data_IF_892130606992
#
_entry.id   IF_892130606992
#
_cell.length_a   1.000
_cell.length_b   1.000
_cell.length_c   1.000
_cell.angle_alpha   90.00
_cell.angle_beta   90.00
_cell.angle_gamma   90.00
#
_symmetry.space_group_name_H-M   'P 1'
#
loop_
_entity.id
_entity.type
_entity.pdbx_description
1 polymer ?
#
# COMPACT_ATOMS: atom_id res chain seq x y z
N UNK A 1 13.66 34.87 8.84
CA UNK A 1 15.31 34.55 8.25
C UNK A 1 15.85 34.20 7.47
N UNK A 2 16.52 35.15 6.72
CA UNK A 2 16.51 35.71 5.37
C UNK A 2 16.62 34.13 3.96
N UNK A 3 15.45 34.50 3.59
CA UNK A 3 15.30 33.30 2.28
C UNK A 3 16.93 33.43 1.32
N UNK A 4 17.79 34.29 1.84
CA UNK A 4 18.60 34.60 0.25
C UNK A 4 19.19 33.84 0.39
N UNK A 5 19.87 33.07 1.38
CA UNK A 5 21.10 32.01 1.85
C UNK A 5 20.37 30.50 1.12
N UNK A 6 19.22 30.43 0.21
CA UNK A 6 18.98 29.05 -0.78
C UNK A 6 19.36 29.21 -1.82
N UNK A 7 19.91 30.19 -2.97
CA UNK A 7 19.95 30.34 -3.90
C UNK A 7 21.41 29.54 -4.57
N UNK A 8 22.51 29.09 -3.24
CA UNK A 8 23.69 28.68 -3.60
C UNK A 8 24.22 27.54 -3.52
N UNK A 9 23.03 26.31 -3.17
CA UNK A 9 23.25 24.94 -3.10
C UNK A 9 22.83 24.11 -4.32
N UNK A 10 22.07 24.79 -5.15
CA UNK A 10 21.31 24.59 -6.40
C UNK A 10 21.68 24.08 -7.79
N UNK A 11 23.19 24.40 -7.60
CA UNK A 11 24.36 23.93 -8.88
C UNK A 11 25.49 22.75 -9.14
N UNK A 12 25.27 22.10 -7.75
CA UNK A 12 26.60 21.03 -7.40
C UNK A 12 25.54 19.91 -7.59
N UNK A 13 24.18 19.17 -7.39
CA UNK A 13 23.45 18.13 -7.33
C UNK A 13 23.46 16.81 -8.62
N UNK A 14 23.86 17.01 -9.54
CA UNK A 14 24.17 16.24 -10.58
C UNK A 14 24.68 14.95 -10.81
N UNK A 15 25.40 14.33 -9.58
CA UNK A 15 26.06 13.15 -9.55
C UNK A 15 26.22 12.10 -8.22
N UNK A 16 25.32 12.36 -7.13
CA UNK A 16 25.48 11.69 -6.11
C UNK A 16 23.72 10.43 -6.04
N UNK A 17 22.39 10.15 -6.72
CA UNK A 17 21.66 9.57 -6.54
C UNK A 17 21.69 9.21 -8.51
N UNK A 18 22.30 8.15 -8.67
CA UNK A 18 21.79 7.20 -9.44
C UNK A 18 20.24 6.53 -9.33
N UNK A 19 19.44 7.39 -9.43
CA UNK A 19 17.86 6.84 -9.40
C UNK A 19 18.12 6.73 -11.08
N UNK A 20 18.09 5.15 -11.24
CA UNK A 20 18.02 4.39 -12.33
C UNK A 20 16.33 4.84 -12.75
N UNK A 21 16.08 5.10 -13.83
CA UNK A 21 14.87 5.12 -15.24
C UNK A 21 14.92 6.87 -15.22
N UNK A 22 14.81 7.12 -16.77
CA UNK A 22 14.84 8.22 -17.00
C UNK A 22 13.43 9.09 -16.86
N UNK A 23 13.63 10.12 -16.47
CA UNK A 23 12.69 11.30 -15.53
C UNK A 23 12.08 11.65 -17.02
N UNK A 24 11.05 11.16 -17.29
CA UNK A 24 9.56 11.55 -17.81
C UNK A 24 9.30 13.11 -16.98
N UNK A 25 9.30 13.80 -18.26
CA UNK A 25 8.82 15.30 -18.31
C UNK A 25 7.40 14.91 -17.79
N UNK A 26 6.43 15.21 -16.85
CA UNK A 26 5.17 15.25 -16.78
C UNK A 26 4.65 16.33 -17.96
N UNK A 27 4.12 15.81 -18.82
CA UNK A 27 3.51 16.84 -20.12
C UNK A 27 1.89 16.57 -19.42
N UNK A 28 1.74 17.77 -19.63
CA UNK A 28 0.05 18.60 -19.08
C UNK A 28 -0.85 18.66 -20.34
N UNK A 29 -2.00 18.50 -20.82
CA UNK A 29 -2.39 19.06 -21.68
C UNK A 29 -2.94 20.02 -21.26
N UNK A 30 -2.94 21.27 -21.74
CA UNK A 30 -3.00 22.42 -21.86
C UNK A 30 -4.19 22.96 -23.21
N UNK A 31 -5.41 23.30 -22.64
CA UNK A 31 -6.36 23.89 -24.04
C UNK A 31 -6.56 25.03 -24.04
N UNK A 32 -6.37 26.03 -25.13
CA UNK A 32 -6.28 27.39 -25.44
C UNK A 32 -8.31 27.12 -25.44
N UNK A 33 -8.23 28.53 -25.45
CA UNK A 33 -9.71 29.45 -25.35
C UNK A 33 -10.65 28.73 -26.40
N UNK A 34 -9.75 28.59 -27.68
CA UNK A 34 -9.99 28.49 -28.86
C UNK A 34 -10.51 27.01 -28.90
N UNK A 35 -10.05 26.31 -28.30
CA UNK A 35 -10.17 24.61 -27.93
C UNK A 35 -8.96 24.13 -28.56
N UNK A 36 -8.21 24.74 -29.48
CA UNK A 36 -6.72 24.05 -29.17
C UNK A 36 -5.65 22.83 -28.19
N UNK A 37 -5.35 22.30 -28.10
CA UNK A 37 -5.09 21.31 -27.47
C UNK A 37 -3.29 21.65 -27.54
N UNK A 38 -2.81 21.31 -26.18
CA UNK A 38 -0.92 21.11 -26.34
C UNK A 38 -1.03 20.88 -25.27
N UNK A 39 0.24 19.37 -25.34
CA UNK A 39 0.98 18.79 -24.48
C UNK A 39 1.94 19.44 -24.10
N UNK A 40 2.11 19.85 -22.57
CA UNK A 40 3.59 20.80 -22.62
C UNK A 40 4.01 20.59 -20.81
N UNK A 41 4.57 21.40 -20.48
CA UNK A 41 5.10 21.15 -18.96
C UNK A 41 4.66 22.81 -18.70
N UNK A 42 4.66 23.22 -17.94
CA UNK A 42 4.49 24.56 -16.95
C UNK A 42 5.84 25.12 -16.29
N UNK A 43 6.54 25.78 -16.79
CA UNK A 43 7.93 25.92 -16.17
C UNK A 43 8.08 27.39 -15.90
N UNK A 44 7.44 28.37 -16.14
CA UNK A 44 7.46 30.16 -15.76
C UNK A 44 6.12 30.56 -15.54
N UNK A 45 5.72 31.38 -15.01
CA UNK A 45 4.96 32.51 -15.14
C UNK A 45 5.63 33.85 -14.27
N UNK A 46 5.08 34.46 -15.07
CA UNK A 46 5.87 35.59 -15.02
C UNK A 46 4.85 36.93 -15.80
N UNK A 47 4.03 37.83 -15.07
CA UNK A 47 3.60 38.97 -15.36
C UNK A 47 2.20 38.82 -16.28
N UNK A 48 1.67 37.62 -15.60
CA UNK A 48 0.33 36.95 -16.70
C UNK A 48 0.94 36.41 -18.08
N UNK A 49 1.69 35.99 -18.08
CA UNK A 49 2.79 35.07 -19.67
C UNK A 49 2.28 33.75 -18.39
N UNK A 50 2.31 32.72 -19.15
CA UNK A 50 3.12 31.93 -19.04
C UNK A 50 4.10 30.82 -19.55
N UNK A 51 4.78 30.48 -19.44
CA UNK A 51 5.82 29.52 -20.50
C UNK A 51 5.58 28.41 -20.05
N UNK A 52 5.36 27.47 -21.58
CA UNK A 52 5.06 25.67 -21.66
C UNK A 52 6.74 25.25 -22.18
N UNK A 53 7.03 24.07 -21.53
CA UNK A 53 8.12 23.89 -22.35
C UNK A 53 7.38 22.39 -23.17
N UNK A 54 7.33 22.36 -24.42
CA UNK A 54 6.56 21.31 -25.61
C UNK A 54 7.59 19.94 -25.53
N UNK A 55 7.26 18.77 -25.86
CA UNK A 55 8.15 17.39 -25.93
C UNK A 55 8.72 18.11 -27.09
N UNK A 56 9.03 18.19 -27.51
CA UNK A 56 10.66 18.66 -28.77
C UNK A 56 10.80 19.43 -27.93
N UNK A 57 11.24 20.04 -26.76
CA UNK A 57 12.42 20.87 -26.38
C UNK A 57 11.74 22.15 -26.34
N UNK A 58 11.20 22.90 -27.32
CA UNK A 58 10.72 24.49 -27.76
C UNK A 58 9.82 24.74 -26.40
N UNK A 59 10.58 25.99 -25.77
CA UNK A 59 9.48 26.87 -25.35
C UNK A 59 8.88 27.52 -25.78
N UNK A 60 7.40 27.74 -25.38
CA UNK A 60 6.66 28.54 -25.72
C UNK A 60 5.74 29.21 -24.26
N UNK A 61 5.83 31.43 -24.65
CA UNK A 61 5.29 31.95 -24.07
C UNK A 61 3.99 32.71 -24.47
N UNK A 62 2.88 32.67 -23.73
CA UNK A 62 1.89 34.10 -24.30
C UNK A 62 1.11 33.90 -23.27
N UNK A 63 0.25 35.06 -23.09
CA UNK A 63 -0.56 35.18 -22.18
C UNK A 63 -1.73 34.32 -21.64
N UNK A 64 -1.54 33.86 -20.16
CA UNK A 64 -2.29 32.98 -19.44
C UNK A 64 -3.74 33.16 -19.80
N UNK A 65 -4.30 34.18 -19.90
CA UNK A 65 -6.17 34.42 -20.30
C UNK A 65 -6.07 34.07 -21.83
N UNK A 66 -5.19 33.28 -22.42
CA UNK A 66 -5.42 32.34 -23.76
C UNK A 66 -5.38 30.89 -22.95
N UNK A 67 -5.60 31.09 -22.08
CA UNK A 67 -5.79 29.21 -21.59
C UNK A 67 -7.48 29.40 -21.09
N UNK A 68 -7.76 27.06 -21.60
CA UNK A 68 -8.91 27.64 -20.59
C UNK A 68 -9.34 27.83 -19.30
N UNK A 69 -10.64 28.16 -18.52
CA UNK A 69 -10.87 28.76 -17.37
C UNK A 69 -9.87 27.70 -16.47
N UNK A 70 -10.36 26.10 -16.22
CA UNK A 70 -9.44 25.05 -15.79
C UNK A 70 -7.92 25.33 -15.92
N UNK A 71 -7.66 25.33 -16.85
CA UNK A 71 -6.45 26.13 -17.13
C UNK A 71 -5.53 27.04 -16.53
N UNK A 72 -6.16 28.35 -16.52
CA UNK A 72 -5.91 29.30 -15.41
C UNK A 72 -6.20 29.28 -14.35
N UNK A 73 -7.00 28.49 -13.79
CA UNK A 73 -6.90 28.00 -12.23
C UNK A 73 -5.95 27.28 -11.67
N UNK A 74 -5.16 26.38 -12.69
CA UNK A 74 -4.33 25.50 -12.30
C UNK A 74 -3.21 26.34 -12.34
N UNK A 75 -2.38 27.08 -13.80
CA UNK A 75 -1.55 28.19 -13.74
C UNK A 75 -1.58 29.12 -12.47
N UNK A 76 -2.79 29.77 -12.09
CA UNK A 76 -2.88 30.91 -10.68
C UNK A 76 -2.53 30.04 -9.33
N UNK A 77 -2.46 28.48 -9.21
CA UNK A 77 -2.38 27.74 -7.91
C UNK A 77 -0.70 27.16 -8.33
N UNK A 78 -0.01 27.25 -9.53
CA UNK A 78 1.03 26.98 -9.53
C UNK A 78 1.73 27.51 -9.03
N UNK A 79 3.16 27.25 -8.46
CA UNK A 79 4.55 27.59 -7.64
C UNK A 79 5.54 26.79 -8.14
N UNK A 80 6.55 27.66 -8.50
CA UNK A 80 7.94 27.03 -9.41
C UNK A 80 8.77 26.49 -8.51
N UNK A 81 8.87 26.69 -7.27
CA UNK A 81 9.46 26.47 -6.36
C UNK A 81 8.96 24.65 -5.83
N UNK A 82 7.73 24.59 -5.54
CA UNK A 82 6.93 23.49 -5.77
C UNK A 82 7.11 22.74 -6.60
N UNK A 83 7.35 23.09 -8.02
CA UNK A 83 7.22 22.26 -9.10
C UNK A 83 8.83 21.64 -9.17
N UNK A 84 9.42 22.72 -8.93
CA UNK A 84 11.24 22.14 -8.53
C UNK A 84 11.09 21.23 -7.85
N UNK A 85 10.62 21.56 -6.51
CA UNK A 85 10.58 20.30 -5.45
C UNK A 85 10.15 18.95 -5.75
N UNK A 86 8.54 19.02 -6.36
CA UNK A 86 7.66 17.45 -6.71
C UNK A 86 8.78 17.19 -7.56
N UNK A 87 8.95 17.94 -8.87
CA UNK A 87 9.97 16.85 -9.97
C UNK A 87 11.11 16.14 -9.44
N UNK A 88 12.08 16.83 -8.06
CA UNK A 88 13.21 16.00 -7.57
C UNK A 88 12.26 15.13 -6.80
N UNK A 89 11.15 15.00 -5.91
CA UNK A 89 10.76 13.95 -5.42
C UNK A 89 10.23 12.60 -6.19
N UNK A 90 10.21 13.00 -7.73
CA UNK A 90 9.65 11.84 -8.44
C UNK A 90 10.45 10.52 -8.54
N UNK A 91 11.75 10.85 -7.53
CA UNK A 91 12.73 9.50 -7.26
C UNK A 91 12.93 9.51 -5.97
N UNK A 92 11.74 9.97 -5.29
CA UNK A 92 11.30 8.96 -3.97
C UNK A 92 10.76 7.91 -4.15
N UNK A 93 10.91 6.81 -3.19
CA UNK A 93 9.73 5.94 -3.25
C UNK A 93 9.24 5.82 -1.77
N UNK A 94 8.01 5.77 -1.99
CA UNK A 94 7.22 5.06 -1.15
C UNK A 94 7.50 4.66 0.19
N UNK A 95 8.30 3.89 -0.01
CA UNK A 95 9.37 3.32 0.79
C UNK A 95 10.43 4.33 1.66
N UNK A 96 10.84 5.22 1.06
CA UNK A 96 11.57 6.33 1.61
C UNK A 96 10.77 7.34 2.51
N UNK A 97 9.37 7.42 1.96
CA UNK A 97 8.65 8.54 2.40
C UNK A 97 7.96 7.82 3.94
N UNK A 98 7.90 6.59 3.83
CA UNK A 98 7.07 6.21 5.05
C UNK A 98 8.20 5.70 5.90
N UNK A 99 9.32 5.56 5.68
CA UNK A 99 10.03 5.43 6.86
C UNK A 99 10.94 6.93 7.54
N UNK A 100 10.07 7.69 6.55
CA UNK A 100 10.68 9.26 7.56
C UNK A 100 8.99 9.30 8.04
N UNK A 101 8.44 8.71 7.81
CA UNK A 101 7.08 9.02 8.80
C UNK A 101 7.18 8.14 10.07
N UNK A 102 8.09 6.84 10.15
CA UNK A 102 8.08 5.98 11.36
C UNK A 102 7.54 4.58 11.07
N UNK A 103 7.46 4.75 9.49
CA UNK A 103 6.62 3.59 9.48
C UNK A 103 8.06 2.65 9.23
N UNK A 104 7.62 0.79 9.84
CA UNK A 104 8.40 -0.11 9.51
C UNK A 104 8.14 -0.87 8.18
N UNK A 105 8.94 -1.01 7.72
CA UNK A 105 8.83 -1.70 6.46
C UNK A 105 9.19 -3.36 6.80
N UNK A 106 7.96 -3.98 5.73
CA UNK A 106 8.40 -5.59 5.68
C UNK A 106 8.42 -6.23 4.21
N UNK A 107 9.33 -6.95 3.87
CA UNK A 107 9.21 -7.69 2.84
C UNK A 107 8.23 -8.50 2.97
N UNK A 108 7.44 -8.73 2.27
CA UNK A 108 6.11 -10.13 1.98
C UNK A 108 6.86 -11.02 0.73
N UNK A 109 6.72 -11.99 0.86
CA UNK A 109 6.13 -13.20 -0.05
C UNK A 109 4.77 -13.25 -0.72
N UNK A 110 5.05 -13.59 -1.93
CA UNK A 110 3.65 -14.33 -2.51
C UNK A 110 3.32 -15.80 -2.73
N UNK A 111 2.48 -16.02 -1.82
CA UNK A 111 2.21 -17.81 -2.05
C UNK A 111 1.17 -17.81 -3.10
N UNK A 112 0.76 -18.53 -4.13
CA UNK A 112 -0.31 -17.73 -5.08
C UNK A 112 0.26 -16.45 -5.54
N UNK A 113 -1.05 -16.11 -5.30
CA UNK A 113 -1.09 -14.38 -5.31
C UNK A 113 -0.93 -13.84 -3.79
N UNK A 114 -1.37 -14.11 -3.19
CA UNK A 114 -1.78 -13.76 -1.27
C UNK A 114 -0.41 -13.05 -0.60
N UNK A 115 -0.39 -12.37 -0.17
CA UNK A 115 0.58 -11.49 0.45
C UNK A 115 0.76 -12.26 2.03
N UNK A 116 2.08 -12.96 2.38
CA UNK A 116 2.35 -13.34 3.56
C UNK A 116 3.64 -12.77 4.11
N UNK A 117 3.70 -12.41 5.06
CA UNK A 117 4.83 -11.65 5.90
C UNK A 117 4.48 -12.70 7.36
N UNK A 118 6.39 -12.75 7.74
CA UNK A 118 6.27 -13.12 8.94
C UNK A 118 6.27 -12.31 9.91
N UNK A 119 6.11 -12.59 11.54
CA UNK A 119 6.22 -11.54 12.59
C UNK A 119 6.21 -13.38 13.60
N UNK A 120 5.43 -12.94 14.92
CA UNK A 120 5.44 -13.65 15.95
C UNK A 120 4.24 -13.59 16.82
N UNK A 121 3.58 -15.04 17.65
CA UNK A 121 2.81 -14.52 18.27
C UNK A 121 2.94 -15.40 19.57
N UNK A 122 2.69 -14.80 20.61
CA UNK A 122 3.56 -15.06 21.82
C UNK A 122 4.93 -15.02 22.04
N UNK A 123 5.79 -14.77 21.19
CA UNK A 123 7.40 -15.09 20.87
C UNK A 123 7.50 -15.94 19.91
N UNK A 124 6.60 -16.60 19.08
CA UNK A 124 6.68 -18.00 18.41
C UNK A 124 6.56 -17.11 16.89
N UNK A 125 7.78 -17.40 16.21
CA UNK A 125 7.52 -17.23 14.54
C UNK A 125 6.03 -18.18 14.13
N UNK A 126 5.63 -16.96 13.09
CA UNK A 126 4.07 -17.63 12.75
C UNK A 126 4.71 -16.47 11.59
N UNK A 127 3.38 -17.00 10.49
CA UNK A 127 3.19 -16.03 9.20
C UNK A 127 1.83 -16.03 8.99
N UNK A 128 1.36 -14.98 8.23
CA UNK A 128 0.10 -13.88 8.52
C UNK A 128 0.00 -13.47 6.83
N UNK A 129 -1.41 -14.18 6.58
CA UNK A 129 -1.63 -13.52 5.44
C UNK A 129 -2.27 -12.55 5.73
N UNK A 130 -2.26 -11.25 4.84
CA UNK A 130 -2.83 -10.11 5.11
C UNK A 130 -4.00 -10.15 3.84
N UNK A 131 -5.25 -9.80 4.22
CA UNK A 131 -6.34 -10.10 4.06
C UNK A 131 -7.14 -8.95 3.97
N UNK A 132 -7.22 -7.86 3.62
CA UNK A 132 -8.21 -7.27 3.22
C UNK A 132 -9.83 -7.19 2.87
N UNK A 133 -10.07 -8.29 2.40
CA UNK A 133 -11.40 -8.70 2.32
C UNK A 133 -11.86 -9.59 3.60
N UNK A 134 -11.30 -9.83 4.45
CA UNK A 134 -11.41 -10.11 5.72
C UNK A 134 -12.10 -8.72 6.84
N UNK A 135 -12.98 -9.16 6.88
CA UNK A 135 -13.33 -7.78 8.18
C UNK A 135 -12.71 -7.84 9.29
N UNK A 136 -12.55 -9.41 9.95
CA UNK A 136 -11.66 -9.46 11.51
C UNK A 136 -10.77 -10.71 11.39
N UNK A 137 -9.62 -9.98 11.85
CA UNK A 137 -8.29 -11.19 11.96
C UNK A 137 -9.01 -12.36 12.39
N UNK A 138 -8.21 -13.48 11.79
CA UNK A 138 -8.72 -14.73 12.33
C UNK A 138 -7.36 -15.81 12.39
N UNK A 139 -7.32 -16.46 13.84
CA UNK A 139 -6.42 -17.72 13.59
C UNK A 139 -6.55 -18.68 13.20
N UNK A 140 -5.48 -19.14 12.82
CA UNK A 140 -5.57 -20.83 12.64
C UNK A 140 -5.31 -21.57 13.96
N UNK A 141 -6.13 -22.36 14.40
CA UNK A 141 -6.27 -23.57 15.55
C UNK A 141 -4.93 -24.02 15.59
N UNK A 142 -4.18 -24.50 14.86
CA UNK A 142 -2.93 -25.21 14.50
C UNK A 142 -1.93 -24.14 15.44
N UNK A 143 -1.85 -23.01 14.24
CA UNK A 143 -0.92 -21.74 14.59
C UNK A 143 -1.28 -21.14 16.02
N UNK A 144 -2.26 -21.23 16.78
CA UNK A 144 -2.90 -20.85 18.07
C UNK A 144 -2.17 -21.75 19.08
N UNK A 145 -2.81 -23.00 19.20
CA UNK A 145 -1.95 -24.24 19.33
C UNK A 145 -0.73 -24.02 19.84
N UNK A 146 0.25 -24.04 18.56
CA UNK A 146 1.68 -23.75 19.06
C UNK A 146 2.19 -22.79 19.41
N UNK A 147 1.51 -21.97 19.26
CA UNK A 147 1.83 -20.70 20.22
C UNK A 147 1.32 -20.61 21.33
N UNK A 148 0.80 -21.37 21.61
CA UNK A 148 0.29 -21.68 23.30
C UNK A 148 -0.44 -20.33 23.68
N UNK A 149 -1.43 -20.02 22.60
CA UNK A 149 -2.98 -19.27 22.97
C UNK A 149 -4.11 -20.01 23.82
N UNK A 150 -4.58 -19.06 24.75
CA UNK A 150 -5.54 -19.88 25.60
C UNK A 150 -6.80 -20.01 24.48
N UNK A 151 -7.19 -20.99 23.97
CA UNK A 151 -8.56 -20.82 23.14
C UNK A 151 -9.64 -21.55 23.93
N UNK A 152 -10.67 -20.58 24.04
CA UNK A 152 -11.96 -20.94 24.63
C UNK A 152 -12.95 -21.71 24.18
N UNK A 153 -14.24 -21.92 24.70
CA UNK A 153 -15.24 -22.67 23.70
C UNK A 153 -15.53 -22.37 22.11
N UNK A 154 -16.17 -23.28 21.69
CA UNK A 154 -16.59 -23.06 20.02
C UNK A 154 -17.28 -23.25 19.72
N UNK A 155 -17.38 -22.07 20.25
CA UNK A 155 -19.72 -21.38 20.38
C UNK A 155 -19.36 -20.49 19.62
N UNK A 156 -18.94 -19.88 18.76
CA UNK A 156 -18.99 -18.83 17.62
C UNK A 156 -18.69 -19.54 16.30
N UNK A 157 -19.40 -18.45 15.54
CA UNK A 157 -18.97 -19.01 13.96
C UNK A 157 -18.30 -17.89 12.86
N UNK A 158 -17.53 -17.72 12.05
CA UNK A 158 -16.84 -17.11 11.29
C UNK A 158 -17.41 -17.91 9.57
N UNK A 159 -17.90 -16.97 8.96
CA UNK A 159 -18.19 -16.74 7.33
C UNK A 159 -17.25 -16.54 6.38
N UNK A 160 -17.11 -17.49 5.48
CA UNK A 160 -16.59 -17.58 4.50
C UNK A 160 -16.79 -17.66 3.09
N UNK A 161 -16.28 -17.62 1.98
CA UNK A 161 -16.84 -17.65 0.82
C UNK A 161 -17.36 -18.81 0.30
N UNK A 162 -17.02 -19.88 1.02
CA UNK A 162 -17.63 -21.63 0.75
C UNK A 162 -18.61 -21.80 2.05
N UNK A 163 -18.67 -21.28 2.87
CA UNK A 163 -19.13 -21.62 4.05
C UNK A 163 -19.42 -21.04 5.13
N UNK A 164 -19.55 -21.29 6.44
CA UNK A 164 -19.22 -21.22 7.74
C UNK A 164 -18.61 -22.37 8.39
N UNK A 165 -17.44 -21.95 8.80
CA UNK A 165 -17.04 -22.78 10.36
C UNK A 165 -17.20 -22.47 11.59
N UNK A 166 -16.93 -23.45 12.38
CA UNK A 166 -17.43 -23.33 14.07
C UNK A 166 -15.72 -22.72 14.58
N UNK A 167 -15.92 -21.45 15.74
CA UNK A 167 -15.08 -20.65 16.39
C UNK A 167 -14.61 -20.50 17.44
N UNK A 168 -13.53 -20.26 18.30
CA UNK A 168 -13.11 -19.14 20.04
C UNK A 168 -12.82 -18.22 19.68
N UNK A 169 -13.27 -17.69 20.84
CA UNK A 169 -12.02 -16.63 21.46
C UNK A 169 -11.14 -17.30 21.74
N UNK A 170 -10.05 -16.55 21.37
CA UNK A 170 -8.89 -16.94 22.05
C UNK A 170 -7.77 -15.91 22.84
N UNK A 171 -7.31 -15.93 23.54
CA UNK A 171 -6.58 -15.30 24.24
C UNK A 171 -4.87 -14.86 23.46
N UNK A 172 -4.57 -14.11 23.03
CA UNK A 172 -3.17 -14.08 22.43
C UNK A 172 -2.45 -12.54 23.40
N UNK A 173 -1.15 -13.19 23.88
CA UNK A 173 -0.49 -12.23 25.02
C UNK A 173 0.01 -11.49 23.75
N UNK A 174 1.03 -11.43 22.73
CA UNK A 174 1.43 -10.78 21.90
C UNK A 174 1.08 -10.92 20.66
N UNK A 175 1.18 -9.93 19.67
CA UNK A 175 1.21 -10.82 17.99
C UNK A 175 2.09 -9.15 18.24
N UNK A 176 3.25 -9.63 17.30
CA UNK A 176 4.29 -8.44 16.88
C UNK A 176 4.63 -9.13 15.38
N UNK A 177 5.07 -7.39 14.57
CA UNK A 177 5.73 -7.54 13.55
C UNK A 177 7.07 -6.40 13.63
N UNK A 178 8.05 -6.96 13.85
CA UNK A 178 9.11 -6.10 14.56
C UNK A 178 8.82 -5.04 15.26
N UNK A 179 8.79 -3.89 15.48
CA UNK A 179 8.12 -3.17 16.51
C UNK A 179 6.93 -2.83 16.92
N UNK A 180 6.15 -3.02 15.64
CA UNK A 180 4.99 -3.02 16.00
C UNK A 180 4.15 -4.01 16.23
N UNK A 181 3.19 -4.09 16.43
CA UNK A 181 2.23 -4.97 17.42
C UNK A 181 1.30 -4.76 18.11
N UNK A 182 0.80 -6.51 19.14
CA UNK A 182 -0.10 -6.25 19.87
C UNK A 182 0.34 -6.85 21.07
N UNK A 183 -0.43 -6.59 22.23
CA UNK A 183 -0.52 -7.26 23.70
C UNK A 183 -1.67 -7.48 23.75
N UNK A 184 -2.32 -8.50 24.73
CA UNK A 184 -3.32 -8.74 25.65
C UNK A 184 -4.67 -9.03 24.51
N UNK A 185 -4.48 -9.02 23.50
CA UNK A 185 -5.66 -8.92 22.74
C UNK A 185 -6.58 -10.56 22.09
N UNK A 186 -7.91 -10.29 21.91
CA UNK A 186 -8.78 -11.73 21.75
C UNK A 186 -8.96 -11.67 19.98
N UNK A 187 -8.71 -12.57 19.56
CA UNK A 187 -9.00 -12.94 18.41
C UNK A 187 -9.49 -14.18 18.29
N UNK A 188 -10.81 -14.54 17.30
CA UNK A 188 -11.20 -15.51 16.93
C UNK A 188 -10.42 -16.75 16.13
N UNK A 189 -10.69 -17.95 16.87
CA UNK A 189 -9.25 -18.84 15.80
C UNK A 189 -10.75 -19.57 15.85
N UNK A 190 -10.11 -20.48 14.52
CA UNK A 190 -10.71 -21.80 13.70
C UNK A 190 -9.83 -22.64 12.84
N UNK A 191 -10.64 -23.71 12.04
CA UNK A 191 -10.06 -24.25 11.60
C UNK A 191 -10.27 -24.47 10.38
N UNK A 192 -9.12 -23.44 9.39
CA UNK A 192 -9.31 -22.94 8.35
C UNK A 192 -8.88 -24.28 7.21
N UNK A 193 -8.34 -25.25 7.86
CA UNK A 193 -8.03 -26.57 6.76
C UNK A 193 -9.08 -27.79 7.30
N UNK A 194 -10.03 -27.33 7.64
CA UNK A 194 -11.03 -28.44 8.23
C UNK A 194 -11.63 -29.42 6.46
N UNK A 195 -11.91 -28.14 5.79
CA UNK A 195 -12.48 -28.89 4.11
C UNK A 195 -10.80 -29.80 3.28
N UNK A 196 -9.70 -29.79 3.67
CA UNK A 196 -8.64 -30.13 3.29
C UNK A 196 -8.79 -31.84 3.49
N UNK A 197 -8.41 -32.44 2.67
CA UNK A 197 -7.35 -33.61 2.66
C UNK A 197 -6.26 -33.80 3.18
N UNK A 198 -6.04 -34.71 3.95
CA UNK A 198 -4.72 -35.23 4.64
C UNK A 198 -3.62 -34.88 3.60
N UNK A 199 -3.71 -35.06 2.56
CA UNK A 199 -2.50 -34.81 1.25
C UNK A 199 -2.64 -33.42 0.86
N UNK A 200 -3.47 -32.79 0.94
CA UNK A 200 -3.79 -31.49 0.47
C UNK A 200 -3.31 -30.41 1.81
N UNK A 201 -3.29 -30.83 3.52
CA UNK A 201 -2.76 -30.55 4.33
C UNK A 201 -0.72 -30.23 4.38
N UNK A 202 -0.50 -31.46 3.73
CA UNK A 202 0.88 -31.81 3.40
C UNK A 202 1.43 -30.47 2.47
N UNK A 203 0.75 -29.99 1.72
CA UNK A 203 1.06 -29.63 0.37
C UNK A 203 0.39 -27.81 1.05
N UNK A 204 -0.68 -27.91 1.39
CA UNK A 204 -1.22 -26.04 1.68
C UNK A 204 -0.21 -25.74 2.95
N UNK A 205 0.26 -24.71 2.56
CA UNK A 205 1.47 -23.74 3.36
C UNK A 205 -0.10 -23.20 4.48
N UNK A 206 -0.45 -23.95 5.63
CA UNK A 206 -1.70 -22.74 6.00
C UNK A 206 -0.76 -21.95 6.64
N UNK A 207 -1.38 -20.60 6.71
CA UNK A 207 -0.65 -19.46 7.75
C UNK A 207 -1.10 -19.59 8.90
N UNK A 208 -0.38 -18.90 9.95
CA UNK A 208 -1.37 -18.99 10.96
C UNK A 208 -2.63 -18.27 11.51
N UNK A 209 -2.39 -17.05 10.89
CA UNK A 209 -3.51 -16.31 11.08
C UNK A 209 -3.88 -15.68 9.84
N UNK A 210 -5.09 -15.10 9.37
CA UNK A 210 -5.39 -13.99 8.24
C UNK A 210 -5.65 -12.94 8.83
N UNK A 211 -4.54 -11.99 8.56
CA UNK A 211 -4.38 -10.76 9.20
C UNK A 211 -5.20 -9.32 8.97
N UNK A 212 -6.75 -9.58 8.91
CA UNK A 212 -7.69 -8.67 8.83
C UNK A 212 -7.87 -7.25 8.76
N UNK A 213 -8.78 -6.59 8.15
CA UNK A 213 -8.77 -5.09 8.19
C UNK A 213 -8.65 -4.59 9.35
N UNK A 214 -9.11 -5.02 10.33
CA UNK A 214 -9.30 -4.51 12.08
C UNK A 214 -8.09 -4.43 12.44
N UNK A 215 -7.16 -5.19 12.15
CA UNK A 215 -5.94 -5.22 12.67
C UNK A 215 -4.94 -3.98 11.58
N UNK A 216 -5.26 -4.25 10.64
CA UNK A 216 -4.56 -3.33 9.15
C UNK A 216 -4.77 -1.88 9.90
N UNK A 217 -5.58 -1.77 9.84
CA UNK A 217 -6.31 -0.46 10.47
C UNK A 217 -5.60 0.25 11.60
N UNK A 218 -5.66 -0.49 12.90
CA UNK A 218 -4.81 -0.21 13.64
C UNK A 218 -3.37 -0.18 13.67
N UNK A 219 -2.60 -0.66 12.88
CA UNK A 219 -1.55 -0.72 12.17
C UNK A 219 -1.21 0.70 11.18
N UNK A 220 -2.05 1.42 10.97
CA UNK A 220 -2.12 2.00 9.89
C UNK A 220 -1.46 1.78 8.81
N UNK A 221 -1.75 0.76 8.13
CA UNK A 221 -0.89 -0.51 7.21
C UNK A 221 -0.77 0.29 5.95
N UNK A 222 0.44 0.08 4.96
CA UNK A 222 0.14 0.46 3.76
C UNK A 222 0.86 -0.65 3.33
N UNK A 223 -0.08 -1.09 2.21
CA UNK A 223 0.69 -1.72 1.05
C UNK A 223 1.02 -1.77 0.11
N UNK A 224 2.10 -2.09 -0.77
CA UNK A 224 2.62 -1.64 -2.21
C UNK A 224 3.15 -2.78 -2.59
N UNK A 225 2.30 -3.55 -3.88
CA UNK A 225 2.66 -4.43 -5.01
C UNK A 225 3.50 -3.95 -5.68
N UNK A 226 4.19 -2.87 -5.98
CA UNK A 226 5.49 -2.92 -6.83
C UNK A 226 6.78 -3.26 -6.01
N UNK A 227 6.89 -2.85 -5.03
CA UNK A 227 8.26 -2.98 -4.09
C UNK A 227 8.27 -3.91 -3.51
N UNK A 228 6.46 -5.06 -3.20
CA UNK A 228 6.43 -5.97 -2.68
C UNK A 228 6.91 -5.86 -0.95
N UNK A 229 5.99 -4.37 -0.48
CA UNK A 229 6.04 -4.38 0.77
C UNK A 229 4.77 -4.09 1.54
N UNK A 230 4.67 -4.09 2.62
CA UNK A 230 3.95 -3.91 3.65
C UNK A 230 4.93 -2.60 4.71
N UNK A 231 3.81 -1.81 5.63
CA UNK A 231 4.64 -1.07 6.08
C UNK A 231 3.22 -1.12 7.46
N UNK A 232 3.91 -0.63 8.65
CA UNK A 232 3.61 -0.58 9.60
C UNK A 232 4.00 0.78 10.48
N UNK A 233 2.98 1.53 11.36
CA UNK A 233 3.21 2.52 12.42
C UNK A 233 3.30 1.85 13.49
N UNK A 234 4.68 1.76 14.22
CA UNK A 234 4.70 1.03 15.48
C UNK A 234 3.77 1.93 16.32
N UNK A 235 3.16 1.42 17.12
CA UNK A 235 2.33 2.03 18.30
C UNK A 235 3.44 2.54 19.64
N UNK A 236 3.62 3.85 18.99
CA UNK A 236 4.53 4.50 20.03
C UNK A 236 3.84 5.03 21.84
N UNK A 237 2.89 4.63 21.86
CA UNK A 237 2.20 4.52 23.36
C UNK A 237 2.70 4.24 24.54
N UNK A 238 3.17 3.55 24.15
CA UNK A 238 4.20 2.60 25.29
C UNK A 238 5.01 3.50 25.98
N UNK A 239 5.03 4.20 27.53
CA UNK A 239 5.32 5.06 28.51
C UNK A 239 6.83 5.19 28.70
N UNK A 240 7.57 4.48 27.64
CA UNK A 240 9.44 3.96 27.50
C UNK A 240 9.74 5.30 26.57
N UNK A 241 8.77 5.69 25.78
CA UNK A 241 9.18 6.42 24.19
C UNK A 241 8.96 7.71 24.64
N UNK A 242 9.73 8.33 25.58
CA UNK A 242 9.66 9.57 26.25
C UNK A 242 10.17 10.68 24.91
N UNK A 243 9.52 11.38 23.95
CA UNK A 243 9.53 12.05 23.37
C UNK A 243 9.03 11.97 21.59
N UNK A 244 7.91 10.95 21.78
CA UNK A 244 7.30 11.28 19.98
C UNK A 244 5.75 11.98 20.67
N UNK A 245 5.54 12.77 21.41
CA UNK A 245 4.55 13.50 20.72
C UNK A 245 4.67 14.41 19.97
N UNK A 246 5.46 14.95 19.39
CA UNK A 246 5.55 15.69 18.41
C UNK A 246 5.25 15.68 16.89
N UNK A 247 4.73 16.00 15.63
CA UNK A 247 4.89 15.40 14.84
C UNK A 247 6.62 15.93 14.04
N UNK A 248 7.05 16.57 14.76
CA UNK A 248 8.73 17.21 14.34
C UNK A 248 9.98 15.95 14.77
N UNK A 249 9.42 14.65 15.48
CA UNK A 249 10.51 13.84 15.40
C UNK A 249 9.98 12.76 14.34
N UNK A 250 9.42 12.68 13.21
CA UNK A 250 9.46 11.74 12.03
C UNK A 250 11.02 11.21 11.39
N UNK A 251 11.64 11.66 12.19
CA UNK A 251 12.96 11.42 11.07
C UNK A 251 13.99 10.43 11.64
N UNK A 252 13.52 9.78 12.56
CA UNK A 252 13.71 8.27 13.42
C UNK A 252 13.54 7.48 12.96
N UNK A 253 14.41 6.24 11.98
CA UNK A 253 14.05 4.95 11.65
C UNK A 253 14.37 3.58 12.27
N UNK A 254 13.84 3.02 12.00
CA UNK A 254 14.30 1.47 12.80
C UNK A 254 15.02 0.80 11.79
N UNK A 255 16.33 0.45 12.52
CA UNK A 255 17.18 -0.43 11.73
C UNK A 255 17.52 -1.65 12.17
N UNK A 256 17.26 -2.56 11.72
CA UNK A 256 17.70 -3.99 11.85
C UNK A 256 18.74 -4.60 11.77
N UNK A 257 19.39 -4.74 13.26
CA UNK A 257 20.60 -5.99 13.30
C UNK A 257 20.27 -7.34 12.64
N UNK A 258 21.50 -7.64 12.75
CA UNK A 258 21.82 -9.36 12.04
C UNK A 258 21.52 -10.24 13.40
N UNK A 259 21.52 -9.84 14.76
CA UNK A 259 21.11 -10.78 15.77
C UNK A 259 19.22 -10.88 15.81
N UNK A 260 19.00 -10.12 14.77
CA UNK A 260 17.23 -10.01 15.33
C UNK A 260 16.73 -8.97 15.27
N UNK A 261 17.67 -8.23 16.27
CA UNK A 261 17.46 -6.83 17.32
C UNK A 261 17.17 -5.75 16.12
N UNK A 262 16.30 -4.73 16.61
CA UNK A 262 15.74 -3.51 15.85
C UNK A 262 16.32 -2.48 16.85
N UNK A 263 16.75 -1.03 16.06
CA UNK A 263 17.57 -0.13 16.66
C UNK A 263 16.57 1.20 16.06
N UNK A 264 15.94 1.99 16.89
CA UNK A 264 15.21 3.22 16.19
C UNK A 264 16.34 4.07 16.36
N UNK A 265 17.14 4.54 15.93
CA UNK A 265 17.50 6.03 15.54
C UNK A 265 17.55 7.03 14.13
N UNK A 266 18.21 7.85 14.21
CA UNK A 266 18.54 8.99 12.91
C UNK A 266 20.04 9.08 13.21
N UNK A 267 20.59 8.80 11.65
CA UNK A 267 21.65 8.80 11.15
C UNK A 267 22.46 10.43 11.59
N UNK A 268 23.55 10.69 12.45
CA UNK A 268 24.33 11.82 12.43
C UNK A 268 25.73 11.76 11.50
N UNK A 269 26.25 11.02 11.54
CA UNK A 269 27.41 11.20 10.85
C UNK A 269 27.79 9.20 10.31
N UNK A 270 28.60 9.42 8.97
CA UNK A 270 28.90 8.12 8.91
C UNK A 270 30.39 8.04 8.14
N UNK A 271 31.37 7.02 8.44
CA UNK A 271 32.43 6.50 7.70
C UNK A 271 32.33 5.26 7.01
N UNK A 272 33.28 4.66 6.07
CA UNK A 272 33.24 3.91 5.69
C UNK A 272 32.98 2.17 7.09
N UNK A 273 33.53 2.23 8.31
CA UNK A 273 33.17 1.10 8.75
C UNK A 273 32.35 1.24 9.36
N UNK A 274 31.67 2.29 10.67
CA UNK A 274 30.79 2.95 11.42
C UNK A 274 29.99 4.13 11.23
N UNK A 275 28.64 4.03 11.42
CA UNK A 275 27.72 4.65 11.52
C UNK A 275 27.63 5.59 13.27
N UNK A 276 27.36 6.81 13.23
CA UNK A 276 26.85 7.75 13.89
C UNK A 276 25.14 7.78 14.38
N UNK A 277 24.85 7.17 15.56
CA UNK A 277 23.28 7.27 15.37
C UNK A 277 22.89 8.23 16.67
N UNK A 278 21.88 9.37 16.56
CA UNK A 278 21.09 9.62 17.44
C UNK A 278 19.88 8.73 17.79
N UNK A 279 19.61 8.33 18.59
CA UNK A 279 19.01 7.58 19.61
C UNK A 279 17.57 7.97 19.91
N UNK A 280 16.47 8.01 20.26
CA UNK A 280 15.47 7.88 20.29
C UNK A 280 15.07 8.96 21.57
N UNK A 281 16.29 8.29 22.96
CA UNK A 281 16.23 8.96 24.49
C UNK A 281 17.56 10.13 23.90
N UNK A 282 17.56 10.79 22.72
CA UNK A 282 18.51 11.86 22.92
C UNK A 282 19.68 11.23 22.75
N UNK A 283 20.48 10.19 23.07
CA UNK A 283 21.72 9.49 23.12
C UNK A 283 22.55 9.78 21.50
N UNK A 284 23.72 10.48 21.43
CA UNK A 284 24.66 9.96 20.49
C UNK A 284 25.29 8.78 20.24
N UNK A 285 25.34 7.39 20.13
CA UNK A 285 26.06 6.59 19.20
C UNK A 285 26.47 6.10 18.47
N UNK A 286 27.72 5.16 18.25
CA UNK A 286 28.43 4.22 17.70
C UNK A 286 28.35 3.59 17.27
N UNK A 287 27.88 3.25 15.92
CA UNK A 287 27.79 1.32 15.81
C UNK A 287 28.39 1.28 14.62
N UNK A 288 29.17 -0.47 14.62
CA UNK A 288 30.03 -0.88 13.21
C UNK A 288 28.48 -1.11 12.15
N UNK A 289 29.08 -0.57 10.94
CA UNK A 289 27.80 -1.00 9.94
C UNK A 289 28.00 -2.37 9.81
N UNK A 290 28.52 -3.07 9.94
CA UNK A 290 28.47 -4.61 10.23
C UNK A 290 27.67 -5.59 10.71
N UNK A 291 27.34 -4.68 11.88
CA UNK A 291 26.35 -5.20 13.05
C UNK A 291 25.10 -5.16 12.29
N UNK A 292 24.76 -4.35 11.30
CA UNK A 292 23.01 -4.57 11.23
C UNK A 292 23.06 -4.92 9.51
N UNK A 293 21.55 -5.29 9.66
CA UNK A 293 21.18 -5.91 8.29
C UNK A 293 22.20 -5.83 6.89
N UNK A 294 22.00 -6.05 6.04
CA UNK A 294 22.42 -6.17 4.47
C UNK A 294 21.55 -4.68 3.94
N UNK A 295 20.63 -4.80 4.16
CA UNK A 295 19.69 -3.69 3.52
C UNK A 295 20.11 -2.66 4.07
N UNK A 296 20.29 -2.55 5.83
CA UNK A 296 20.69 -1.16 5.80
C UNK A 296 21.84 -0.66 6.16
N UNK A 297 22.79 -1.98 5.80
CA UNK A 297 23.91 -1.52 5.29
C UNK A 297 23.65 -0.81 4.39
N UNK A 298 23.26 -1.09 3.16
CA UNK A 298 23.42 -0.72 1.83
C UNK A 298 22.68 0.78 2.08
N UNK A 299 21.81 1.09 3.24
CA UNK A 299 21.32 2.52 3.58
C UNK A 299 22.29 3.50 4.39
N UNK A 300 23.07 2.31 4.76
CA UNK A 300 24.26 3.45 5.14
C UNK A 300 25.27 3.75 4.58
N UNK A 301 25.74 2.71 3.19
CA UNK A 301 26.52 3.36 2.17
C UNK A 301 25.81 4.30 1.09
N UNK A 302 24.50 4.48 0.86
CA UNK A 302 23.92 5.64 0.18
C UNK A 302 23.65 6.88 1.09
N UNK A 303 24.09 6.74 2.19
CA UNK A 303 23.46 7.75 3.36
C UNK A 303 24.10 9.33 2.63
N UNK A 304 23.73 10.28 3.01
CA UNK A 304 24.88 11.96 2.87
C UNK A 304 23.68 12.36 3.53
N UNK A 305 24.46 13.37 4.33
CA UNK A 305 24.35 14.84 5.01
C UNK A 305 23.35 15.82 4.28
N UNK A 306 23.36 15.79 2.63
CA UNK A 306 22.88 16.13 1.84
C UNK A 306 21.12 15.93 1.36
N UNK A 307 21.58 14.20 0.99
CA UNK A 307 20.25 13.43 1.21
C UNK A 307 19.30 13.68 2.26
N UNK A 308 19.98 13.28 3.51
CA UNK A 308 19.17 13.22 4.44
C UNK A 308 18.03 14.78 4.87
N UNK A 309 19.27 15.67 4.47
CA UNK A 309 18.36 17.36 4.71
C UNK A 309 17.57 16.98 3.34
N UNK A 310 17.31 16.80 2.04
CA UNK A 310 16.27 16.84 1.80
C UNK A 310 15.39 15.78 1.41
N UNK A 311 15.26 14.50 2.15
CA UNK A 311 14.29 13.57 2.67
C UNK A 311 13.55 13.91 3.89
N UNK A 312 14.13 14.89 4.48
CA UNK A 312 13.35 15.78 5.64
C UNK A 312 12.49 16.70 5.44
N UNK A 313 13.17 17.50 4.18
CA UNK A 313 12.38 18.49 3.55
C UNK A 313 11.31 17.35 3.00
N UNK A 314 11.12 16.51 2.59
CA UNK A 314 9.93 15.75 1.39
C UNK A 314 8.86 15.22 2.31
N UNK A 315 8.99 15.54 3.63
CA UNK A 315 7.87 14.73 4.60
C UNK A 315 6.57 15.76 5.05
N UNK A 316 6.55 16.66 4.05
CA UNK A 316 5.05 17.24 4.12
C UNK A 316 4.42 16.63 2.72
N UNK A 317 5.25 15.79 2.11
CA UNK A 317 4.62 15.35 0.82
C UNK A 317 3.34 14.23 1.24
N UNK A 318 2.62 14.28 0.33
CA UNK A 318 1.59 13.11 1.02
C UNK A 318 2.06 12.05 -0.09
N UNK A 319 1.50 10.34 0.28
CA UNK A 319 1.36 9.35 -0.25
C UNK A 319 0.79 9.89 -1.72
N UNK A 320 -0.40 10.62 -1.87
CA UNK A 320 -1.02 11.11 -2.98
C UNK A 320 -0.44 11.61 -4.06
N UNK A 321 0.24 12.99 -3.53
CA UNK A 321 1.20 13.77 -3.88
C UNK A 321 2.34 13.18 -4.68
N UNK A 322 2.99 12.09 -4.11
CA UNK A 322 4.16 11.12 -4.61
C UNK A 322 3.69 10.25 -5.58
N UNK A 323 2.96 9.83 -5.63
CA UNK A 323 2.04 8.23 -6.43
C UNK A 323 1.23 9.11 -7.78
N UNK A 324 0.68 10.71 -7.61
CA UNK A 324 0.03 10.96 -8.89
C UNK A 324 1.46 11.69 -10.05
N UNK A 325 2.77 11.88 -9.16
CA UNK A 325 3.73 12.18 -9.92
C UNK A 325 4.27 11.28 -10.43
N UNK A 326 4.37 9.58 -10.78
CA UNK A 326 3.93 8.52 -10.96
C UNK A 326 3.13 8.37 -11.51
N UNK A 327 1.88 9.30 -12.11
CA UNK A 327 0.83 8.46 -13.01
C UNK A 327 -0.11 7.49 -12.48
N UNK A 328 -0.09 7.36 -11.09
CA UNK A 328 -0.84 6.83 -10.03
C UNK A 328 -2.12 7.61 -10.27
N UNK A 329 -3.17 6.84 -10.54
CA UNK A 329 -4.60 7.13 -9.92
C UNK A 329 -4.89 6.74 -8.47
N UNK A 330 -5.61 7.67 -7.80
CA UNK A 330 -5.89 8.08 -6.50
C UNK A 330 -7.79 8.10 -6.46
N UNK A 331 -8.08 6.88 -5.40
CA UNK A 331 -9.29 6.60 -5.10
C UNK A 331 -9.84 6.69 -4.13
N UNK A 332 -10.46 7.38 -2.70
CA UNK A 332 -11.32 7.69 -1.93
C UNK A 332 -11.87 6.07 -1.99
N UNK A 333 -11.93 5.52 -1.21
CA UNK A 333 -12.35 3.92 -0.87
C UNK A 333 -13.65 4.54 0.44
N UNK A 334 -14.73 3.84 0.13
CA UNK A 334 -15.55 3.73 0.92
C UNK A 334 -15.45 2.51 1.71
N UNK A 335 -15.87 2.64 3.36
CA UNK A 335 -15.65 1.47 4.17
C UNK A 335 -17.07 1.40 5.13
N UNK A 336 -17.44 -0.11 4.96
CA UNK A 336 -18.61 -0.52 5.70
C UNK A 336 -18.06 -1.74 5.91
N UNK A 337 -18.64 -1.61 7.82
CA UNK A 337 -17.21 -2.36 8.97
C UNK A 337 -15.97 -1.99 8.51
N UNK A 338 -15.19 -3.35 8.28
CA UNK A 338 -14.05 -3.21 7.94
C UNK A 338 -13.17 -3.37 6.50
N UNK A 339 -14.50 -3.73 5.50
CA UNK A 339 -14.03 -3.96 4.27
C UNK A 339 -14.14 -2.85 3.50
N UNK A 340 -13.24 -2.68 2.54
CA UNK A 340 -12.57 -1.48 1.77
C UNK A 340 -13.76 -1.76 0.27
N UNK A 341 -14.20 -1.29 -0.38
CA UNK A 341 -14.99 -0.91 -1.70
C UNK A 341 -14.76 0.80 -2.50
N UNK A 342 -14.65 -0.03 -3.56
CA UNK A 342 -14.33 0.96 -4.83
C UNK A 342 -14.97 1.08 -5.99
N UNK A 343 -15.91 2.21 -6.18
CA UNK A 343 -15.91 2.34 -7.47
C UNK A 343 -16.00 2.05 -8.82
N UNK A 344 -15.96 1.68 -9.56
CA UNK A 344 -15.59 1.29 -11.12
C UNK A 344 -16.73 0.88 -12.05
N UNK A 345 -16.21 0.07 -13.24
CA UNK A 345 -17.39 -0.27 -14.16
C UNK A 345 -17.30 -2.06 -14.67
N UNK A 346 -17.71 -2.52 -14.85
CA UNK A 346 -18.32 -4.08 -15.50
C UNK A 346 -18.44 -3.86 -16.72
N UNK A 347 -18.19 -3.65 -18.32
CA UNK A 347 -18.90 -3.75 -19.54
C UNK A 347 -19.35 -2.55 -19.77
N UNK A 348 -19.25 -1.30 -18.82
CA UNK A 348 -19.87 0.17 -19.38
C UNK A 348 -20.40 0.25 -18.40
N UNK A 349 -21.47 -0.71 -17.19
CA UNK A 349 -22.09 -0.78 -15.84
C UNK A 349 -21.37 0.03 -14.81
N UNK A 350 -22.09 0.76 -14.25
CA UNK A 350 -21.58 1.36 -12.68
C UNK A 350 -21.45 0.34 -11.70
N UNK A 351 -20.69 -0.11 -10.74
CA UNK A 351 -20.24 -1.10 -9.67
C UNK A 351 -19.43 -0.92 -9.26
N UNK A 352 -19.60 -1.51 -7.75
CA UNK A 352 -19.11 -1.62 -6.31
C UNK A 352 -17.74 -2.45 -6.40
N UNK A 353 -16.51 -2.56 -6.04
CA UNK A 353 -15.89 -3.74 -6.07
C UNK A 353 -15.22 -4.10 -4.21
N UNK A 354 -14.89 -5.20 -4.23
CA UNK A 354 -14.51 -5.30 -2.91
C UNK A 354 -13.32 -5.40 -2.99
N UNK A 355 -12.59 -4.56 -2.31
CA UNK A 355 -10.62 -5.05 -2.65
C UNK A 355 -10.25 -6.01 -1.38
N UNK A 356 -9.78 -7.03 -1.60
CA UNK A 356 -9.48 -8.42 -1.15
C UNK A 356 -7.81 -8.85 -1.64
N UNK A 357 -7.31 -8.49 -0.80
CA UNK A 357 -5.65 -9.15 -0.71
C UNK A 357 -5.49 -10.57 -0.53
N UNK A 358 -6.42 -11.16 0.42
CA UNK A 358 -6.61 -12.38 0.33
C UNK A 358 -7.22 -13.42 -0.67
N UNK A 359 -7.60 -12.80 -1.49
CA UNK A 359 -8.02 -13.73 -2.98
C UNK A 359 -6.84 -13.52 -4.01
N UNK A 360 -6.52 -14.39 -4.11
CA UNK A 360 -5.48 -15.11 -5.15
C UNK A 360 -5.83 -14.03 -6.54
N UNK A 361 -6.91 -14.78 -6.61
CA UNK A 361 -7.95 -14.25 -7.93
C UNK A 361 -8.78 -13.14 -7.88
N UNK A 362 -9.37 -12.61 -8.69
CA UNK A 362 -10.38 -11.48 -9.21
C UNK A 362 -11.51 -12.43 -9.13
N UNK A 363 -13.13 -11.69 -8.68
CA UNK A 363 -13.82 -13.13 -8.50
C UNK A 363 -15.21 -12.35 -9.02
N UNK A 364 -16.18 -12.44 -9.95
CA UNK A 364 -17.74 -12.03 -10.09
C UNK A 364 -18.54 -12.89 -9.27
N UNK A 365 -19.59 -11.85 -9.25
CA UNK A 365 -20.59 -12.59 -8.32
C UNK A 365 -22.06 -12.92 -9.50
N UNK A 366 -22.09 -13.98 -9.42
CA UNK A 366 -22.73 -15.16 -10.46
C UNK A 366 -23.64 -14.39 -11.19
N UNK A 367 -24.43 -13.62 -10.19
CA UNK A 367 -26.09 -12.88 -10.29
C UNK A 367 -25.71 -11.60 -11.26
N UNK A 368 -24.63 -10.73 -11.43
CA UNK A 368 -24.19 -9.75 -11.73
C UNK A 368 -23.40 -10.13 -12.82
N UNK A 369 -22.97 -11.13 -12.75
CA UNK A 369 -22.30 -11.66 -14.74
C UNK A 369 -23.62 -12.04 -15.42
N UNK A 370 -24.93 -12.21 -14.81
CA UNK A 370 -25.74 -12.53 -15.95
C UNK A 370 -26.54 -12.06 -16.11
N UNK A 371 -26.89 -10.33 -14.79
CA UNK A 371 -27.50 -9.61 -15.00
C UNK A 371 -26.84 -8.74 -16.22
N UNK A 372 -25.93 -8.10 -15.95
CA UNK A 372 -24.67 -7.73 -16.81
C UNK A 372 -24.48 -8.30 -18.88
N UNK A 373 -25.14 -9.48 -18.60
CA UNK A 373 -25.06 -10.54 -19.85
C UNK A 373 -23.60 -11.02 -20.23
N UNK A 374 -22.76 -10.78 -18.93
CA UNK A 374 -21.38 -11.49 -19.37
C UNK A 374 -21.83 -13.24 -20.00
N UNK A 375 -20.99 -13.41 -20.94
CA UNK A 375 -20.98 -14.66 -21.42
C UNK A 375 -20.39 -15.67 -19.77
N UNK A 376 -21.02 -16.37 -19.56
CA UNK A 376 -20.69 -17.45 -18.43
C UNK A 376 -20.79 -18.66 -19.09
N UNK A 377 -20.00 -19.36 -18.78
CA UNK A 377 -19.67 -20.96 -18.89
C UNK A 377 -19.96 -22.08 -18.36
N UNK A 378 -19.68 -23.01 -18.23
CA UNK A 378 -20.55 -23.93 -17.39
C UNK A 378 -19.95 -24.09 -15.94
N UNK A 379 -20.57 -24.80 -14.97
CA UNK A 379 -20.42 -24.44 -13.74
C UNK A 379 -19.41 -25.90 -13.07
N UNK A 380 -18.28 -25.65 -14.23
CA UNK A 380 -17.19 -26.75 -13.85
C UNK A 380 -15.67 -26.53 -13.04
N UNK A 381 -15.74 -25.45 -12.51
CA UNK A 381 -14.67 -24.69 -11.30
C UNK A 381 -15.26 -24.94 -10.18
N UNK A 382 -14.14 -24.98 -9.62
CA UNK A 382 -14.37 -24.34 -8.19
C UNK A 382 -13.38 -23.33 -7.76
N UNK A 383 -13.94 -22.50 -6.75
CA UNK A 383 -13.32 -22.11 -5.93
C UNK A 383 -13.57 -22.15 -4.50
N UNK A 384 -12.53 -21.96 -3.52
CA UNK A 384 -12.01 -22.20 -2.23
C UNK A 384 -11.59 -20.97 -1.46
N UNK A 385 -12.46 -21.06 -0.26
CA UNK A 385 -12.37 -19.87 0.93
C UNK A 385 -12.73 -20.88 1.80
N UNK A 386 -13.00 -19.80 3.31
CA UNK A 386 -13.30 -20.59 4.48
C UNK A 386 -14.61 -20.88 4.22
N UNK A 387 -14.58 -22.11 4.79
CA UNK A 387 -15.85 -22.87 5.07
C UNK A 387 -16.09 -23.78 3.28
N UNK A 388 -15.07 -24.38 2.79
CA UNK A 388 -14.61 -25.00 2.54
C UNK A 388 -14.64 -24.60 0.98
N UNK A 389 -15.26 -25.66 -0.56
CA UNK A 389 -15.54 -25.56 -1.94
C UNK A 389 -16.83 -24.82 -1.92
N UNK A 390 -16.83 -24.03 -3.17
CA UNK A 390 -18.20 -23.57 -3.81
C UNK A 390 -17.54 -23.89 -5.39
N UNK A 391 -18.93 -24.12 -6.18
CA UNK A 391 -18.74 -24.13 -7.57
C UNK A 391 -19.01 -23.24 -8.24
N UNK A 392 -18.19 -22.54 -9.06
CA UNK A 392 -17.89 -21.76 -10.01
C UNK A 392 -17.86 -21.57 -11.62
N UNK A 393 -18.04 -21.02 -12.61
CA UNK A 393 -18.03 -20.47 -13.96
C UNK A 393 -17.13 -19.44 -14.31
N UNK A 394 -16.02 -19.77 -15.49
CA UNK A 394 -15.33 -19.02 -15.93
C UNK A 394 -16.38 -18.22 -16.84
N UNK A 395 -16.30 -16.96 -16.89
CA UNK A 395 -17.03 -15.69 -17.30
C UNK A 395 -16.43 -14.83 -18.03
N UNK A 396 -16.36 -14.56 -19.38
CA UNK A 396 -15.71 -13.76 -20.01
C UNK A 396 -16.16 -12.34 -19.93
N UNK A 397 -15.13 -11.05 -19.42
CA UNK A 397 -15.68 -9.88 -19.43
C UNK A 397 -14.70 -9.19 -20.52
N UNK A 398 -15.66 -8.10 -21.60
CA UNK A 398 -14.67 -7.37 -21.90
C UNK A 398 -14.33 -6.24 -21.31
N UNK A 399 -14.81 -5.79 -20.62
CA UNK A 399 -14.04 -5.01 -19.74
C UNK A 399 -14.31 -4.28 -18.41
N UNK A 400 -13.37 -4.33 -17.26
CA UNK A 400 -13.17 -3.50 -16.04
C UNK A 400 -12.92 -2.27 -15.97
N UNK A 401 -13.36 -1.10 -15.53
CA UNK A 401 -12.55 0.12 -15.58
C UNK A 401 -12.78 0.75 -13.86
N UNK A 402 -11.47 1.01 -13.35
CA UNK A 402 -11.30 1.83 -12.54
C UNK A 402 -10.67 3.24 -12.53
N UNK A 403 -11.61 4.13 -12.41
CA UNK A 403 -10.90 5.63 -12.80
C UNK A 403 -10.37 5.13 -14.59
N UNK A 404 -9.43 5.63 -14.58
CA UNK A 404 -8.63 5.71 -16.30
C UNK A 404 -7.75 3.91 -16.40
N UNK A 405 -7.74 3.38 -14.92
CA UNK A 405 -6.96 1.67 -15.40
C UNK A 405 -8.47 1.31 -15.81
N UNK A 406 -7.74 0.64 -17.02
CA UNK A 406 -8.84 -0.50 -18.09
C UNK A 406 -8.01 -1.49 -17.68
N UNK A 407 -9.16 -2.77 -17.76
CA UNK A 407 -8.53 -4.15 -17.91
C UNK A 407 -9.67 -4.85 -18.98
N UNK A 408 -9.31 -5.01 -20.24
CA UNK A 408 -9.86 -5.91 -20.97
C UNK A 408 -9.67 -6.87 -21.78
N UNK A 409 -10.98 -8.32 -21.68
CA UNK A 409 -10.30 -9.29 -22.19
C UNK A 409 -10.34 -10.05 -21.17
N UNK A 410 -10.92 -10.00 -20.39
CA UNK A 410 -10.45 -10.68 -19.15
C UNK A 410 -11.86 -12.26 -18.99
N UNK A 411 -10.57 -13.31 -18.23
CA UNK A 411 -11.87 -14.00 -17.39
C UNK A 411 -11.74 -14.34 -16.60
N UNK A 412 -12.56 -13.94 -15.80
CA UNK A 412 -13.07 -13.79 -14.09
C UNK A 412 -13.51 -15.50 -13.99
N UNK A 413 -13.77 -16.23 -12.39
CA UNK A 413 -14.47 -17.23 -12.18
C UNK A 413 -15.65 -16.63 -11.37
N UNK A 414 -16.88 -16.55 -11.59
CA UNK A 414 -18.11 -16.45 -11.16
C UNK A 414 -18.48 -17.45 -10.42
N UNK A 415 -19.22 -17.12 -9.37
CA UNK A 415 -19.67 -18.28 -8.18
C UNK A 415 -20.99 -17.62 -7.41
N UNK A 416 -21.69 -17.59 -6.77
CA UNK A 416 -22.54 -16.93 -5.75
C UNK A 416 -21.91 -16.38 -4.25
N UNK A 417 -21.95 -15.40 -4.38
CA UNK A 417 -21.27 -14.40 -3.87
C UNK A 417 -22.69 -14.09 -2.67
N UNK A 418 -23.75 -14.61 -2.93
CA UNK A 418 -24.74 -13.77 -1.90
C UNK A 418 -25.01 -13.78 -0.32
N UNK A 419 -24.20 -15.01 0.28
CA UNK A 419 -23.94 -14.84 1.23
C UNK A 419 -22.83 -14.12 2.35
N UNK A 420 -21.77 -13.13 1.31
CA UNK A 420 -21.16 -12.70 2.04
C UNK A 420 -21.43 -11.41 2.23
N UNK A 421 -22.52 -10.99 1.24
CA UNK A 421 -23.00 -9.55 0.70
C UNK A 421 -23.45 -9.18 3.21
N UNK A 422 -22.04 -7.93 3.05
CA UNK A 422 -22.37 -7.60 3.94
C UNK A 422 -23.43 -6.74 4.71
N UNK A 423 -24.11 -6.58 4.05
CA UNK A 423 -25.42 -5.51 4.14
C UNK A 423 -26.08 -5.40 2.80
N UNK A 424 -27.53 -5.91 3.31
CA UNK A 424 -28.85 -5.16 1.94
C UNK A 424 -28.42 -3.97 1.34
N UNK A 425 -27.80 -3.43 1.94
CA UNK A 425 -27.96 -1.66 1.20
C UNK A 425 -26.81 -1.31 0.64
N UNK A 426 -25.87 -2.23 0.67
CA UNK A 426 -24.24 -1.93 -0.24
C UNK A 426 -24.18 -3.54 -0.92
N UNK A 427 -24.17 -3.68 -2.50
CA UNK A 427 -24.29 -4.25 -3.48
C UNK A 427 -23.03 -4.07 -4.16
N UNK A 428 -22.04 -5.14 -3.93
CA UNK A 428 -20.73 -5.62 -4.92
C UNK A 428 -20.76 -6.67 -5.55
N UNK A 429 -20.05 -6.09 -6.80
CA UNK A 429 -20.28 -7.32 -8.05
C UNK A 429 -19.61 -8.39 -7.93
N UNK A 430 -17.83 -7.98 -7.02
CA UNK A 430 -16.97 -8.85 -6.73
C UNK A 430 -16.20 -8.70 -6.00
N UNK A 431 -14.98 -9.49 -6.68
CA UNK A 431 -13.84 -9.69 -5.43
C UNK A 431 -12.57 -8.66 -6.49
N UNK A 432 -11.97 -7.73 -6.22
CA UNK A 432 -10.77 -6.77 -6.93
C UNK A 432 -9.33 -7.69 -6.13
N UNK A 433 -8.90 -8.67 -6.95
CA UNK A 433 -8.50 -9.31 -6.06
C UNK A 433 -6.80 -9.28 -6.38
N UNK A 434 -5.69 -10.20 -5.73
CA UNK A 434 -4.38 -10.26 -5.74
C UNK A 434 -4.05 -9.80 -6.63
N UNK A 435 -4.01 -10.55 -8.12
CA UNK A 435 -3.89 -10.81 -9.71
C UNK A 435 -3.94 -9.15 -10.24
N UNK A 436 -5.14 -8.26 -9.79
CA UNK A 436 -5.21 -7.49 -10.97
C UNK A 436 -4.60 -6.33 -9.60
N UNK A 437 -4.41 -6.29 -8.47
CA UNK A 437 -3.48 -5.28 -7.64
C UNK A 437 -2.25 -5.31 -7.95
N UNK A 438 -1.79 -6.72 -8.24
CA UNK A 438 -0.39 -6.54 -8.41
C UNK A 438 -0.19 -6.33 -10.04
N UNK A 439 -1.15 -6.34 -11.15
CA UNK A 439 -1.38 -6.07 -12.34
C UNK A 439 -1.18 -4.67 -12.41
N UNK A 440 -2.09 -4.02 -11.75
CA UNK A 440 -2.21 -2.25 -11.77
C UNK A 440 -0.85 -2.23 -10.65
N UNK A 441 -0.24 -2.16 -9.91
CA UNK A 441 0.99 -2.03 -9.03
C UNK A 441 0.18 -1.08 -8.29
N UNK A 442 -0.45 -1.93 -7.26
CA UNK A 442 -1.50 -1.34 -6.40
C UNK A 442 -0.64 -0.52 -5.16
N UNK A 443 -1.39 0.43 -4.91
CA UNK A 443 -0.93 0.72 -2.84
C UNK A 443 -2.27 1.08 -2.46
N UNK A 444 -2.30 0.46 -1.36
CA UNK A 444 -3.78 0.40 -0.21
C UNK A 444 -2.72 1.39 1.19
N UNK A 445 -3.70 2.36 1.08
CA UNK A 445 -3.50 3.08 2.95
C UNK A 445 -4.30 2.99 3.02
N UNK A 446 -4.52 2.84 4.78
CA UNK A 446 -5.50 2.67 5.48
C UNK A 446 -6.07 4.23 6.21
N UNK A 447 -4.39 4.72 6.84
CA UNK A 447 -4.98 5.80 7.05
C UNK A 447 -5.56 7.10 6.50
N UNK A 448 -5.21 7.31 5.02
CA UNK A 448 -6.06 7.86 4.18
C UNK A 448 -7.10 7.73 3.50
N UNK A 449 -7.15 6.69 3.56
CA UNK A 449 -8.53 5.92 3.23
C UNK A 449 -8.63 5.82 1.77
N UNK A 450 -7.64 5.42 0.88
CA UNK A 450 -7.42 5.39 -0.44
C UNK A 450 -6.65 3.93 -1.12
N UNK A 451 -6.88 4.05 -2.28
CA UNK A 451 -6.66 2.98 -2.82
C UNK A 451 -5.56 3.66 -4.48
N UNK A 452 -4.77 3.45 -4.66
CA UNK A 452 -3.91 3.80 -5.76
C UNK A 452 -3.74 2.68 -7.02
N UNK A 453 -3.96 2.68 -7.87
CA UNK A 453 -3.62 1.76 -9.38
C UNK A 453 -2.69 2.94 -10.29
N UNK A 454 -1.99 1.95 -10.95
CA UNK A 454 -1.11 2.50 -11.94
C UNK A 454 -1.92 1.96 -13.14
N UNK A 455 -2.08 3.07 -14.20
CA UNK A 455 -2.93 2.53 -15.52
C UNK A 455 -2.21 1.81 -15.90
N UNK A 456 -2.25 0.58 -16.91
CA UNK A 456 -1.77 0.30 -17.67
C UNK A 456 -2.44 0.63 -19.29
N UNK A 457 -0.85 1.26 -19.79
CA UNK A 457 -0.79 1.96 -21.40
C UNK A 457 -1.43 1.13 -22.51
#
# INVERSE_FOLDING_TARGET
MNIKSLFFAAVLFSSVFAFGEDLEQEYRTFTGINGKKIEAVLIDKLEGNVTLLLKNGKRSTFPGDKLSEEDQEYVAAWNREKAVFLQRCRGLTVRQLLELRGYESFKYELRSNSIVIPGKMNGIDAKFLVDTGAATSLLHLDGARRANCKIGPMDEKVYGVSGETDAAWTDVKSLTFGESGFTDIQILAADLAEDLTEAEKEIAHTEDMLLGADLLERLEAVIDYKERRIFFRPDLSDENTVGAETDDDLSFRIFKLKDGSTLRGKVKTKNTNVVTLELVNGKTQQYPIGRFSAEDGQYFFNWSEEGAYFLQHCRSLTIEELLELRAYQSFQYRRKGNHIFVDGTLNDHGVVWLIDTGADSSLLHLHWAQEFKCKVGPMDKEVRGIGGKAPAAATEIDKITLGDATLTNRILLSTDLARFQPDEDLEYVGLFGADYMRELDAVITYRESRVFLKPTN
#
